data_IF_372910360897
#
_entry.id   IF_372910360897
#
_cell.length_a   1.000
_cell.length_b   1.000
_cell.length_c   1.000
_cell.angle_alpha   90.00
_cell.angle_beta   90.00
_cell.angle_gamma   90.00
#
_symmetry.space_group_name_H-M   'P 1'
#
loop_
_entity.id
_entity.type
_entity.pdbx_description
1 polymer ?
#
# COMPACT_ATOMS: atom_id res chain seq x y z
N UNK A 1 -57.84 38.44 49.07
CA UNK A 1 -59.40 37.78 50.63
C UNK A 1 -58.85 37.57 51.79
N UNK A 2 -57.91 39.08 52.47
CA UNK A 2 -57.30 38.79 53.64
C UNK A 2 -57.97 38.09 54.96
N UNK A 3 -57.85 37.05 55.09
CA UNK A 3 -58.46 36.54 56.46
C UNK A 3 -56.90 36.43 57.39
N UNK A 4 -57.37 37.68 58.15
CA UNK A 4 -56.71 37.37 59.75
C UNK A 4 -57.58 35.97 60.05
N UNK A 5 -56.24 35.19 60.78
CA UNK A 5 -56.75 34.07 61.72
C UNK A 5 -56.32 34.99 63.34
N UNK A 6 -57.81 35.54 63.64
CA UNK A 6 -57.89 36.60 65.00
C UNK A 6 -57.88 35.65 66.23
N UNK A 7 -57.83 34.22 65.96
CA UNK A 7 -58.21 33.74 67.03
C UNK A 7 -57.12 32.94 67.83
N UNK A 8 -56.21 33.46 68.75
CA UNK A 8 -55.12 32.71 69.80
C UNK A 8 -56.33 32.12 70.14
N UNK A 9 -55.89 30.00 69.64
CA UNK A 9 -56.80 29.23 71.01
C UNK A 9 -55.91 29.51 71.84
N UNK A 10 -55.97 29.75 73.68
CA UNK A 10 -54.50 30.20 74.16
C UNK A 10 -55.15 28.83 75.21
N UNK A 11 -54.78 27.69 74.34
CA UNK A 11 -54.33 26.46 75.74
C UNK A 11 -52.94 27.03 76.30
N UNK A 12 -53.44 26.43 78.09
CA UNK A 12 -52.15 27.10 79.26
C UNK A 12 -50.56 26.91 78.71
N UNK A 13 -50.38 26.71 77.41
CA UNK A 13 -48.84 25.77 77.69
C UNK A 13 -48.44 26.34 76.08
N UNK A 14 -48.99 27.10 75.14
CA UNK A 14 -48.90 27.24 73.96
C UNK A 14 -47.90 28.40 73.45
N UNK A 15 -46.60 28.70 72.46
CA UNK A 15 -46.16 29.88 72.15
C UNK A 15 -46.84 30.37 70.99
N UNK A 16 -47.73 31.79 71.00
CA UNK A 16 -48.09 31.91 69.89
C UNK A 16 -47.83 32.05 68.69
N UNK A 17 -48.29 31.71 67.51
CA UNK A 17 -47.64 31.74 65.88
C UNK A 17 -47.57 32.96 65.69
N UNK A 18 -48.03 34.25 66.28
CA UNK A 18 -47.15 35.45 66.39
C UNK A 18 -45.52 35.52 66.59
N UNK A 19 -45.09 34.91 67.63
CA UNK A 19 -43.61 34.50 68.18
C UNK A 19 -43.09 33.64 67.30
N UNK A 20 -43.43 32.64 66.59
CA UNK A 20 -42.40 31.71 65.60
C UNK A 20 -41.59 32.97 64.58
N UNK A 21 -40.41 32.45 64.49
CA UNK A 21 -39.21 32.62 63.66
C UNK A 21 -39.77 32.75 62.37
N UNK A 22 -39.72 33.86 61.38
CA UNK A 22 -40.32 33.93 60.34
C UNK A 22 -39.36 33.96 59.09
N UNK A 23 -39.15 32.43 58.42
CA UNK A 23 -37.95 32.18 57.49
C UNK A 23 -37.95 32.44 56.38
N UNK A 24 -37.57 33.73 55.40
CA UNK A 24 -37.71 33.76 54.45
C UNK A 24 -37.79 33.39 53.50
N UNK A 25 -37.18 32.39 52.93
CA UNK A 25 -36.26 31.11 52.63
C UNK A 25 -36.03 30.00 53.05
N UNK A 26 -37.04 28.88 53.33
CA UNK A 26 -36.67 27.61 53.51
C UNK A 26 -35.66 26.98 52.69
N UNK A 27 -34.44 26.57 52.91
CA UNK A 27 -33.37 25.43 52.86
C UNK A 27 -34.14 24.00 51.67
N UNK A 28 -33.26 23.95 50.77
CA UNK A 28 -33.93 23.04 49.72
C UNK A 28 -34.71 21.86 50.00
N UNK A 29 -34.15 20.95 51.34
CA UNK A 29 -34.40 20.13 51.99
C UNK A 29 -35.31 20.20 53.28
N UNK A 30 -35.69 21.71 53.54
CA UNK A 30 -37.20 22.25 54.81
C UNK A 30 -38.26 21.29 53.85
N UNK A 31 -38.78 20.59 55.14
CA UNK A 31 -40.53 20.21 54.81
C UNK A 31 -41.18 21.19 54.92
N UNK A 32 -41.94 21.51 54.06
CA UNK A 32 -43.23 22.20 53.97
C UNK A 32 -44.44 21.47 54.22
N UNK A 33 -45.18 21.84 55.34
CA UNK A 33 -46.55 21.02 54.89
C UNK A 33 -47.63 21.57 54.51
N UNK A 34 -47.85 20.68 53.39
CA UNK A 34 -48.96 21.11 52.18
C UNK A 34 -50.11 19.91 51.91
N UNK A 35 -51.11 19.97 51.31
CA UNK A 35 -52.20 19.33 50.42
C UNK A 35 -51.40 19.39 49.54
N UNK A 36 -50.70 17.81 49.03
CA UNK A 36 -50.77 17.37 47.86
C UNK A 36 -51.41 16.83 47.12
N UNK A 37 -51.50 16.53 45.78
CA UNK A 37 -52.96 15.25 45.16
C UNK A 37 -53.78 15.06 46.48
N UNK A 38 -54.64 15.78 46.96
CA UNK A 38 -55.40 15.31 47.90
C UNK A 38 -55.13 14.84 49.31
N UNK A 39 -54.05 15.24 49.48
CA UNK A 39 -53.09 13.94 50.80
C UNK A 39 -52.13 15.62 51.62
N UNK A 40 -52.70 15.28 52.83
CA UNK A 40 -51.45 16.01 53.71
C UNK A 40 -50.56 15.31 53.89
N UNK A 41 -49.33 16.08 53.56
CA UNK A 41 -48.19 15.56 53.03
C UNK A 41 -47.24 16.52 53.24
N UNK A 42 -46.02 16.16 54.35
CA UNK A 42 -44.53 16.88 54.49
C UNK A 42 -43.86 16.71 53.16
N UNK A 43 -43.54 17.53 52.45
CA UNK A 43 -42.47 17.56 51.10
C UNK A 43 -41.29 18.35 51.28
N UNK A 44 -40.10 18.15 50.98
CA UNK A 44 -39.22 18.92 50.49
C UNK A 44 -39.39 20.58 49.61
N UNK A 45 -39.25 21.67 49.83
CA UNK A 45 -39.56 22.83 49.65
C UNK A 45 -39.04 22.52 47.96
N UNK A 46 -37.94 22.29 47.77
CA UNK A 46 -37.23 22.16 45.93
C UNK A 46 -38.01 21.13 45.13
N UNK A 47 -39.21 20.36 46.18
CA UNK A 47 -40.52 19.65 45.09
C UNK A 47 -41.89 20.13 45.26
N UNK A 48 -42.07 21.23 46.10
CA UNK A 48 -43.44 21.51 46.64
C UNK A 48 -44.55 22.50 45.11
N UNK A 49 -43.38 22.60 44.18
CA UNK A 49 -44.12 23.06 43.07
C UNK A 49 -44.44 22.17 42.07
N UNK A 50 -45.87 22.04 41.47
CA UNK A 50 -45.64 21.16 40.70
C UNK A 50 -45.41 21.61 39.22
N UNK A 51 -44.72 20.63 38.54
CA UNK A 51 -43.34 21.15 37.67
C UNK A 51 -41.94 21.96 37.62
N UNK A 52 -41.80 22.36 38.70
CA UNK A 52 -40.67 22.55 39.54
C UNK A 52 -39.85 21.01 39.48
N UNK A 53 -38.76 21.08 38.55
CA UNK A 53 -37.70 20.22 38.51
C UNK A 53 -36.23 20.59 39.56
N UNK A 54 -35.61 19.65 40.40
CA UNK A 54 -34.63 20.09 40.99
C UNK A 54 -33.01 20.86 40.10
N UNK A 55 -32.67 21.63 40.62
CA UNK A 55 -31.62 22.05 39.99
C UNK A 55 -30.65 21.26 40.03
N UNK A 56 -30.25 20.15 40.83
CA UNK A 56 -29.21 19.33 40.81
C UNK A 56 -30.12 17.64 41.04
N UNK A 57 -29.98 17.03 39.97
CA UNK A 57 -30.09 15.65 40.15
C UNK A 57 -31.56 15.37 39.99
N UNK A 58 -32.57 14.69 40.03
CA UNK A 58 -33.77 13.89 39.42
C UNK A 58 -34.30 12.99 38.43
N UNK A 59 -35.54 13.36 38.15
CA UNK A 59 -35.67 12.18 36.95
C UNK A 59 -36.62 12.90 36.40
N UNK A 60 -37.08 13.02 35.21
CA UNK A 60 -38.19 13.46 34.37
C UNK A 60 -38.33 12.41 33.63
N UNK A 61 -39.69 12.32 33.62
CA UNK A 61 -40.61 11.08 32.87
C UNK A 61 -41.54 11.47 31.57
N UNK A 62 -40.79 11.07 30.49
CA UNK A 62 -41.10 11.78 29.12
C UNK A 62 -39.52 12.27 27.99
N UNK A 63 -40.28 12.60 26.94
CA UNK A 63 -39.32 12.96 26.05
C UNK A 63 -38.60 14.37 26.75
N UNK A 64 -37.56 14.58 26.82
CA UNK A 64 -36.87 16.22 26.99
C UNK A 64 -36.06 16.57 25.40
N UNK A 65 -37.37 17.58 24.92
CA UNK A 65 -36.66 18.23 23.78
C UNK A 65 -36.05 19.41 24.05
N UNK A 66 -35.05 19.61 22.82
CA UNK A 66 -34.28 20.75 22.95
C UNK A 66 -33.88 21.36 21.38
N UNK A 67 -34.12 22.34 21.23
CA UNK A 67 -34.43 22.88 19.94
C UNK A 67 -32.87 23.96 19.50
N UNK A 68 -31.53 24.03 20.28
CA UNK A 68 -30.63 24.42 20.27
C UNK A 68 -29.45 23.65 19.87
N UNK A 69 -28.07 23.95 19.18
CA UNK A 69 -26.94 23.24 18.79
C UNK A 69 -26.54 23.84 20.11
N UNK A 70 -25.94 22.19 20.92
CA UNK A 70 -24.62 22.37 22.30
C UNK A 70 -23.42 22.88 21.36
N UNK A 71 -22.84 23.78 22.31
CA UNK A 71 -21.64 24.65 22.36
C UNK A 71 -20.60 24.86 23.15
N UNK A 72 -21.50 23.51 24.42
CA UNK A 72 -20.80 23.44 25.68
C UNK A 72 -20.96 21.87 25.76
N UNK A 73 -19.15 21.64 26.12
CA UNK A 73 -19.79 20.19 26.27
C UNK A 73 -20.73 19.04 27.55
N UNK A 74 -20.95 20.33 28.35
CA UNK A 74 -21.69 20.00 29.58
C UNK A 74 -23.16 20.46 29.06
N UNK A 75 -23.52 20.84 28.02
CA UNK A 75 -25.09 20.48 27.46
C UNK A 75 -25.69 19.48 27.44
N UNK A 76 -26.94 19.49 27.61
CA UNK A 76 -28.09 18.42 27.12
C UNK A 76 -27.86 18.50 25.53
N UNK A 77 -27.80 17.19 25.16
CA UNK A 77 -27.76 16.73 23.40
C UNK A 77 -28.86 16.35 22.84
N UNK A 78 -29.87 17.35 21.80
CA UNK A 78 -30.69 17.06 21.11
C UNK A 78 -30.43 15.58 20.06
N UNK A 79 -31.40 14.79 20.27
CA UNK A 79 -31.33 13.67 18.76
C UNK A 79 -30.58 13.82 17.83
N UNK A 80 -31.30 15.60 17.27
CA UNK A 80 -31.35 16.06 16.02
C UNK A 80 -29.21 16.43 15.78
N UNK A 81 -28.92 16.45 16.96
CA UNK A 81 -27.53 16.94 17.31
C UNK A 81 -27.02 15.64 16.73
N UNK A 82 -26.59 14.67 17.39
CA UNK A 82 -26.01 13.31 17.38
C UNK A 82 -26.62 12.60 16.13
N UNK A 83 -27.72 12.87 14.92
CA UNK A 83 -28.19 12.24 14.11
C UNK A 83 -27.08 13.35 12.62
N UNK A 84 -26.75 14.43 12.69
CA UNK A 84 -26.16 15.10 12.30
C UNK A 84 -24.74 15.30 12.08
N UNK A 85 -24.16 14.61 13.59
CA UNK A 85 -22.85 14.25 13.33
C UNK A 85 -22.48 13.03 13.09
N UNK A 86 -23.72 12.10 13.08
CA UNK A 86 -23.28 10.80 11.90
C UNK A 86 -23.19 11.12 10.83
N UNK A 87 -23.86 12.14 10.21
CA UNK A 87 -23.84 12.51 8.53
C UNK A 87 -22.73 12.98 8.33
N UNK A 88 -22.04 13.68 9.02
CA UNK A 88 -20.78 14.74 8.96
C UNK A 88 -19.55 13.32 8.91
N UNK A 89 -19.55 12.57 9.93
CA UNK A 89 -18.56 11.45 10.09
C UNK A 89 -18.60 10.79 8.64
N UNK A 90 -19.87 10.44 8.44
CA UNK A 90 -19.74 9.67 7.30
C UNK A 90 -19.40 9.89 5.70
N UNK A 91 -19.88 11.87 5.61
CA UNK A 91 -19.24 12.64 4.75
C UNK A 91 -17.85 12.67 4.80
N UNK A 92 -17.01 12.93 6.10
CA UNK A 92 -15.72 12.91 5.81
C UNK A 92 -14.91 11.59 5.80
N UNK A 93 -15.40 10.48 6.20
CA UNK A 93 -15.06 9.11 5.91
C UNK A 93 -14.82 8.94 4.45
N UNK A 94 -15.98 9.27 4.06
CA UNK A 94 -16.19 8.62 2.70
C UNK A 94 -15.21 9.52 1.40
N UNK A 95 -15.14 10.87 2.07
CA UNK A 95 -14.29 11.90 1.53
C UNK A 95 -12.87 11.32 1.49
N UNK A 96 -12.16 11.26 2.86
CA UNK A 96 -11.01 10.58 3.38
C UNK A 96 -10.37 9.49 2.55
N UNK A 97 -11.42 8.38 2.47
CA UNK A 97 -11.46 7.16 1.92
C UNK A 97 -11.43 6.97 0.40
N UNK A 98 -12.20 8.07 -0.34
CA UNK A 98 -12.06 8.38 -1.74
C UNK A 98 -11.01 8.89 -2.38
N UNK A 99 -10.35 9.58 -1.52
CA UNK A 99 -8.86 10.11 -2.35
C UNK A 99 -7.62 9.30 -1.75
N UNK A 100 -7.98 8.56 -0.73
CA UNK A 100 -7.04 7.28 -0.20
C UNK A 100 -6.62 6.10 -1.76
N UNK A 101 -8.29 6.13 -1.85
CA UNK A 101 -8.49 4.89 -2.37
C UNK A 101 -7.81 5.22 -4.36
N UNK A 102 -8.24 6.30 -4.55
CA UNK A 102 -7.48 6.86 -5.80
C UNK A 102 -6.32 7.04 -5.86
N UNK A 103 -5.89 7.62 -4.71
CA UNK A 103 -4.19 7.69 -4.47
C UNK A 103 -3.44 5.91 -5.15
N UNK A 104 -3.91 5.44 -4.28
CA UNK A 104 -3.40 3.97 -4.27
C UNK A 104 -3.78 2.97 -5.68
N UNK A 105 -5.07 3.39 -6.39
CA UNK A 105 -5.06 2.70 -7.14
C UNK A 105 -4.24 3.60 -8.53
N UNK A 106 -4.01 5.06 -8.60
CA UNK A 106 -2.90 5.67 -9.22
C UNK A 106 -1.35 5.33 -9.20
N UNK A 107 -0.97 4.66 -8.15
CA UNK A 107 0.48 3.89 -7.50
C UNK A 107 0.20 2.49 -8.30
N UNK A 108 -0.81 2.06 -8.16
CA UNK A 108 -0.47 0.63 -8.62
C UNK A 108 -0.83 0.70 -9.56
N UNK A 109 -1.16 1.44 -10.84
CA UNK A 109 -1.29 1.37 -12.35
C UNK A 109 0.11 1.87 -13.03
N UNK A 110 0.64 2.59 -12.18
CA UNK A 110 2.17 3.11 -12.42
C UNK A 110 3.19 2.21 -11.74
N UNK A 111 2.87 1.74 -10.90
CA UNK A 111 4.01 0.13 -10.96
C UNK A 111 3.59 -1.00 -11.90
N UNK A 112 2.57 -1.42 -12.38
CA UNK A 112 2.39 -1.85 -13.43
C UNK A 112 2.71 -1.92 -14.92
N UNK A 113 2.32 -0.35 -15.10
CA UNK A 113 3.08 0.20 -16.10
C UNK A 113 4.66 0.36 -16.37
N UNK A 114 5.27 0.53 -15.18
CA UNK A 114 7.00 0.22 -15.39
C UNK A 114 7.06 -0.39 -15.18
N UNK A 115 6.35 -2.52 -14.82
CA UNK A 115 6.71 -3.51 -14.86
C UNK A 115 6.40 -4.30 -15.99
N UNK A 116 5.24 -3.24 -16.49
CA UNK A 116 5.61 -3.80 -18.10
C UNK A 116 6.42 -3.28 -19.44
N UNK A 117 6.91 -2.12 -18.97
CA UNK A 117 8.23 -1.42 -19.37
C UNK A 117 9.27 -2.04 -19.69
N UNK A 118 9.61 -2.25 -18.45
CA UNK A 118 10.87 -3.27 -17.91
C UNK A 118 10.75 -4.68 -19.13
N UNK A 119 9.72 -5.38 -19.16
CA UNK A 119 9.99 -6.80 -19.78
C UNK A 119 9.31 -6.41 -21.16
N UNK A 120 8.97 -5.31 -21.71
CA UNK A 120 9.03 -5.07 -22.94
C UNK A 120 10.63 -4.62 -23.41
N UNK A 121 11.18 -3.58 -22.73
CA UNK A 121 13.06 -3.37 -22.55
C UNK A 121 13.62 -4.87 -22.87
N UNK A 122 13.73 -5.48 -22.08
CA UNK A 122 14.40 -6.74 -21.65
C UNK A 122 14.12 -7.91 -23.21
N UNK A 123 13.09 -7.88 -23.51
CA UNK A 123 12.37 -8.07 -24.72
C UNK A 123 12.98 -7.85 -26.15
N UNK A 124 12.86 -6.76 -26.27
CA UNK A 124 13.96 -5.64 -26.90
C UNK A 124 15.60 -6.16 -27.17
N UNK A 125 15.99 -5.95 -25.76
CA UNK A 125 17.78 -6.17 -25.67
C UNK A 125 18.16 -7.44 -26.30
N UNK A 126 16.97 -8.32 -25.72
CA UNK A 126 17.38 -10.01 -26.14
C UNK A 126 17.10 -10.18 -27.47
N UNK A 127 16.08 -9.41 -28.25
CA UNK A 127 16.15 -9.54 -29.75
C UNK A 127 17.14 -8.80 -30.77
N UNK A 128 17.25 -7.40 -29.82
CA UNK A 128 18.45 -6.74 -30.82
C UNK A 128 19.67 -7.77 -30.62
N UNK A 129 20.31 -7.92 -29.22
CA UNK A 129 21.72 -9.40 -29.58
C UNK A 129 20.97 -10.40 -29.84
N UNK A 130 20.07 -11.04 -30.06
CA UNK A 130 20.53 -12.38 -31.44
C UNK A 130 20.10 -11.81 -32.67
N UNK A 131 19.51 -10.65 -32.92
CA UNK A 131 19.83 -9.97 -34.34
C UNK A 131 21.42 -9.69 -34.67
N UNK A 132 22.02 -8.79 -33.64
CA UNK A 132 23.35 -8.82 -33.53
C UNK A 132 24.32 -9.75 -33.69
N UNK A 133 24.27 -11.03 -33.33
CA UNK A 133 24.45 -12.07 -32.99
C UNK A 133 24.57 -13.02 -34.34
N UNK A 134 23.23 -13.19 -35.27
CA UNK A 134 23.10 -13.75 -36.27
C UNK A 134 23.70 -12.73 -37.53
N UNK A 135 23.62 -11.26 -37.30
CA UNK A 135 24.07 -10.71 -38.57
C UNK A 135 25.62 -11.02 -38.50
N UNK A 136 26.59 -11.35 -37.22
CA UNK A 136 27.88 -11.56 -37.78
C UNK A 136 27.99 -13.00 -38.15
N UNK A 137 26.95 -14.15 -37.82
CA UNK A 137 26.98 -15.30 -38.08
C UNK A 137 27.51 -15.06 -39.86
N UNK A 138 28.11 -15.82 -40.84
CA UNK A 138 28.49 -15.73 -42.15
C UNK A 138 28.93 -14.05 -42.66
N UNK A 139 29.23 -13.27 -41.91
CA UNK A 139 29.85 -11.87 -42.41
C UNK A 139 31.26 -12.41 -42.44
N UNK A 140 31.35 -11.63 -43.67
CA UNK A 140 33.62 -11.60 -43.94
C UNK A 140 33.69 -10.65 -42.54
N UNK A 141 34.57 -11.18 -42.00
CA UNK A 141 35.59 -10.92 -40.49
C UNK A 141 34.42 -11.10 -39.29
N UNK A 142 33.16 -11.69 -39.34
CA UNK A 142 32.36 -11.94 -38.38
C UNK A 142 32.68 -12.97 -37.49
N UNK A 143 31.82 -13.59 -36.71
CA UNK A 143 31.75 -14.57 -35.77
C UNK A 143 32.17 -15.64 -36.26
N UNK A 144 32.52 -16.56 -36.04
CA UNK A 144 32.91 -18.15 -35.74
C UNK A 144 32.71 -18.96 -34.60
N UNK A 145 31.82 -20.28 -34.91
CA UNK A 145 31.69 -20.96 -34.04
C UNK A 145 32.63 -21.46 -33.60
N UNK A 146 33.20 -21.67 -32.03
CA UNK A 146 34.29 -22.35 -31.49
C UNK A 146 33.66 -23.46 -30.26
N UNK A 147 34.74 -24.58 -30.46
CA UNK A 147 34.53 -25.33 -28.89
C UNK A 147 34.88 -24.72 -27.83
N UNK A 148 34.84 -25.21 -26.51
CA UNK A 148 35.27 -25.33 -25.37
C UNK A 148 36.76 -25.18 -25.37
N UNK A 149 37.57 -25.42 -25.96
CA UNK A 149 39.07 -25.64 -26.26
C UNK A 149 39.22 -24.45 -27.29
N UNK A 150 38.28 -23.17 -27.87
CA UNK A 150 38.95 -22.28 -28.77
C UNK A 150 38.88 -22.54 -30.29
N UNK A 151 38.32 -24.04 -30.64
CA UNK A 151 39.18 -24.57 -31.58
C UNK A 151 37.89 -24.22 -32.80
N UNK A 152 37.82 -24.15 -33.94
CA UNK A 152 36.90 -23.67 -35.24
C UNK A 152 36.19 -25.17 -34.75
N UNK A 153 34.44 -24.64 -35.23
CA UNK A 153 33.83 -26.22 -35.25
C UNK A 153 33.15 -25.85 -36.94
N UNK A 154 33.14 -27.16 -37.20
CA UNK A 154 31.86 -26.96 -38.65
C UNK A 154 30.79 -28.17 -37.80
N UNK A 155 29.54 -28.58 -37.98
CA UNK A 155 28.45 -29.09 -37.48
C UNK A 155 28.53 -30.11 -36.73
N UNK A 156 29.33 -29.62 -35.52
CA UNK A 156 29.63 -30.38 -34.31
C UNK A 156 31.11 -30.99 -34.20
N UNK A 157 31.84 -31.02 -35.38
CA UNK A 157 33.58 -31.47 -35.37
C UNK A 157 34.22 -29.96 -35.67
N UNK A 158 35.37 -30.08 -34.26
CA UNK A 158 36.38 -29.15 -34.53
C UNK A 158 37.15 -29.74 -36.03
N UNK A 159 37.58 -28.58 -36.49
CA UNK A 159 38.03 -28.70 -38.04
C UNK A 159 39.23 -27.86 -38.35
N UNK A 160 39.73 -26.64 -37.04
CA UNK A 160 41.10 -25.83 -36.93
C UNK A 160 41.35 -25.30 -36.05
N UNK A 161 42.68 -25.89 -35.54
CA UNK A 161 43.10 -25.08 -34.30
C UNK A 161 44.30 -24.30 -35.17
N UNK A 162 45.09 -23.59 -33.64
CA UNK A 162 46.09 -22.46 -33.89
C UNK A 162 47.21 -22.95 -32.54
N UNK A 163 47.82 -23.50 -32.82
CA UNK A 163 49.03 -23.56 -31.49
C UNK A 163 50.07 -22.17 -31.55
N UNK A 164 49.36 -21.34 -30.69
CA UNK A 164 50.48 -19.90 -30.65
C UNK A 164 51.83 -20.21 -29.63
N UNK A 165 52.38 -21.40 -29.46
CA UNK A 165 53.88 -21.66 -28.57
C UNK A 165 54.35 -21.66 -29.98
N UNK A 166 54.06 -23.12 -31.06
CA UNK A 166 54.69 -23.58 -32.11
C UNK A 166 54.42 -22.76 -32.87
N UNK A 167 53.59 -21.72 -33.46
CA UNK A 167 53.04 -20.53 -34.38
C UNK A 167 52.30 -21.96 -35.18
N UNK A 168 52.08 -23.07 -35.28
CA UNK A 168 51.30 -24.30 -35.95
C UNK A 168 49.72 -24.19 -35.89
N UNK A 169 48.98 -24.40 -37.46
CA UNK A 169 47.80 -24.27 -37.71
C UNK A 169 47.37 -25.89 -38.21
N UNK A 170 46.63 -26.33 -37.33
CA UNK A 170 46.28 -27.99 -37.31
C UNK A 170 44.76 -28.18 -38.30
N UNK A 171 45.02 -28.58 -39.30
CA UNK A 171 43.55 -28.48 -40.27
C UNK A 171 42.70 -30.12 -39.47
N UNK A 172 42.24 -30.45 -38.45
CA UNK A 172 41.57 -31.88 -38.06
C UNK A 172 40.11 -32.38 -39.51
N UNK A 173 40.53 -32.88 -40.37
CA UNK A 173 39.95 -33.44 -41.82
C UNK A 173 39.55 -34.77 -41.82
N UNK A 174 39.15 -35.58 -41.42
CA UNK A 174 39.16 -36.80 -41.54
C UNK A 174 38.95 -36.99 -43.19
N UNK A 175 39.32 -37.70 -44.15
CA UNK A 175 39.24 -37.69 -45.60
C UNK A 175 39.60 -36.43 -46.80
N UNK A 176 40.30 -35.89 -46.41
CA UNK A 176 40.93 -34.68 -47.19
C UNK A 176 41.21 -35.04 -48.64
N UNK A 177 40.64 -35.11 -49.44
CA UNK A 177 40.29 -35.41 -50.86
C UNK A 177 41.00 -34.13 -51.37
N UNK A 178 42.51 -34.24 -51.88
CA UNK A 178 43.10 -33.13 -52.92
C UNK A 178 42.80 -33.50 -54.36
N UNK A 179 41.62 -32.87 -55.06
CA UNK A 179 41.46 -32.81 -56.46
C UNK A 179 42.02 -32.79 -57.59
N UNK A 180 42.80 -33.43 -57.96
CA UNK A 180 44.51 -33.53 -58.51
C UNK A 180 45.58 -34.25 -58.68
N UNK A 181 46.11 -34.53 -59.99
CA UNK A 181 47.37 -35.08 -59.50
C UNK A 181 48.62 -34.34 -58.97
N UNK A 182 49.09 -34.86 -57.47
CA UNK A 182 50.62 -34.09 -57.80
C UNK A 182 51.43 -34.65 -57.94
N UNK A 183 52.45 -34.12 -58.12
CA UNK A 183 53.87 -34.74 -58.34
C UNK A 183 54.06 -35.43 -57.37
N UNK A 184 55.11 -37.06 -57.86
CA UNK A 184 54.81 -38.28 -56.73
C UNK A 184 56.62 -37.44 -56.19
N UNK A 185 57.15 -36.68 -56.61
CA UNK A 185 58.92 -35.86 -56.08
C UNK A 185 58.76 -34.79 -55.97
N UNK A 186 59.67 -33.83 -55.40
CA UNK A 186 60.16 -32.61 -55.35
C UNK A 186 59.95 -32.19 -56.46
N UNK A 187 58.98 -31.16 -57.13
CA UNK A 187 59.28 -30.83 -58.41
C UNK A 187 59.90 -29.29 -58.91
N UNK A 188 61.10 -29.22 -57.24
CA UNK A 188 62.16 -28.45 -57.21
C UNK A 188 61.78 -27.30 -57.40
N UNK A 189 60.28 -26.41 -57.44
CA UNK A 189 59.83 -25.21 -58.09
C UNK A 189 59.47 -25.01 -56.27
N UNK A 190 59.89 -24.14 -55.92
CA UNK A 190 59.27 -23.18 -54.84
C UNK A 190 58.15 -23.34 -54.31
N UNK A 191 57.64 -23.45 -53.83
CA UNK A 191 55.83 -23.42 -53.02
C UNK A 191 55.19 -24.52 -53.98
N UNK A 192 55.38 -25.12 -54.87
CA UNK A 192 54.28 -26.07 -55.78
C UNK A 192 54.22 -27.57 -54.39
N UNK A 193 53.09 -27.88 -54.02
CA UNK A 193 52.77 -28.97 -53.38
C UNK A 193 53.33 -30.29 -54.72
N UNK A 194 53.48 -31.34 -53.42
CA UNK A 194 53.74 -32.86 -54.17
C UNK A 194 53.25 -33.45 -53.06
N UNK A 195 53.81 -34.95 -53.42
CA UNK A 195 53.19 -35.80 -52.09
C UNK A 195 53.94 -37.23 -52.39
N UNK A 196 54.67 -37.33 -51.56
CA UNK A 196 55.60 -38.96 -51.69
C UNK A 196 54.92 -39.80 -51.52
N UNK A 197 53.30 -40.26 -51.59
CA UNK A 197 53.03 -41.77 -51.20
C UNK A 197 52.30 -41.65 -49.99
N UNK A 198 52.17 -40.30 -49.33
CA UNK A 198 51.28 -40.76 -48.31
C UNK A 198 51.21 -39.19 -46.87
N UNK A 199 52.86 -38.26 -47.61
CA UNK A 199 52.64 -36.76 -47.06
C UNK A 199 52.54 -35.98 -47.92
N UNK A 200 51.51 -34.88 -47.98
CA UNK A 200 51.96 -33.27 -48.65
C UNK A 200 53.02 -32.22 -48.40
N UNK A 201 53.92 -32.35 -49.17
CA UNK A 201 55.08 -31.46 -48.96
C UNK A 201 55.05 -30.36 -49.87
N UNK A 202 55.59 -28.91 -49.56
CA UNK A 202 55.30 -27.92 -50.22
C UNK A 202 57.23 -27.92 -50.79
N UNK A 203 57.47 -27.95 -52.03
CA UNK A 203 59.14 -27.26 -52.52
C UNK A 203 59.16 -26.52 -51.75
N UNK A 204 60.36 -26.63 -52.02
CA UNK A 204 61.62 -25.82 -51.23
C UNK A 204 62.12 -25.06 -52.46
N UNK A 205 62.13 -25.43 -53.83
CA UNK A 205 62.86 -24.89 -55.09
C UNK A 205 64.13 -26.18 -55.37
N UNK A 206 65.05 -25.51 -56.37
CA UNK A 206 66.13 -26.03 -56.30
C UNK A 206 66.86 -26.14 -54.94
N UNK A 207 68.01 -27.06 -54.84
CA UNK A 207 68.89 -26.91 -53.46
C UNK A 207 69.95 -26.00 -54.03
N UNK A 208 69.97 -25.19 -52.93
CA UNK A 208 71.47 -23.82 -52.93
C UNK A 208 72.64 -24.05 -53.34
#
# INVERSE_FOLDING_TARGET
MSGAITTTNTTASGTPLSSLNVIDKPASADLIFGIFGGKAQLVPQETVWTGALPTAGGTVTGAVSATYEPTDPSHLVPKSYVDGMGDKIASSVTGAVGTQVTAAQTAAQTAQDAATNANNAASGAANAATLAVSAQKGASGGVAPLDANGTLVLNSASVMSYNTKTGTLTLHVSNLAITGDLPTTDPQIKGQWWDNGGTIYISQGPAS
#
